data_IF_122584909058
#
_entry.id   IF_122584909058
#
_cell.length_a   1.000
_cell.length_b   1.000
_cell.length_c   1.000
_cell.angle_alpha   90.00
_cell.angle_beta   90.00
_cell.angle_gamma   90.00
#
_symmetry.space_group_name_H-M   'P 1'
#
loop_
_entity.id
_entity.type
_entity.pdbx_description
1 polymer ?
#
# COMPACT_ATOMS: atom_id res chain seq x y z
N UNK A 1 -61.08 13.13 -1.12
CA UNK A 1 -59.64 13.80 -1.13
C UNK A 1 -58.69 12.75 -0.12
N UNK A 2 -58.61 12.46 0.80
CA UNK A 2 -57.89 11.64 1.91
C UNK A 2 -57.10 10.33 1.05
N UNK A 3 -57.52 9.82 0.23
CA UNK A 3 -57.22 8.68 -0.25
C UNK A 3 -55.96 9.19 -1.50
N UNK A 4 -56.01 9.81 -2.04
CA UNK A 4 -55.15 10.83 -3.02
C UNK A 4 -53.82 10.85 -2.15
N UNK A 5 -53.68 12.04 -1.01
CA UNK A 5 -52.95 12.06 -0.29
C UNK A 5 -52.10 10.75 0.56
N UNK A 6 -52.81 9.70 1.35
CA UNK A 6 -52.54 8.53 1.70
C UNK A 6 -50.93 7.92 0.51
N UNK A 7 -51.78 7.97 -0.58
CA UNK A 7 -50.84 6.80 -1.58
C UNK A 7 -49.86 8.19 -2.39
N UNK A 8 -49.54 9.02 -2.23
CA UNK A 8 -48.60 10.01 -2.80
C UNK A 8 -47.71 10.14 -1.60
N UNK A 9 -47.67 9.74 -0.53
CA UNK A 9 -47.44 9.88 0.59
C UNK A 9 -46.26 8.69 1.14
N UNK A 10 -47.15 7.40 0.63
CA UNK A 10 -46.59 6.36 0.62
C UNK A 10 -45.14 6.51 -0.57
N UNK A 11 -45.75 6.34 -1.94
CA UNK A 11 -45.32 6.38 -2.80
C UNK A 11 -43.50 7.25 -2.49
N UNK A 12 -43.78 8.63 -1.44
CA UNK A 12 -42.40 9.45 -1.28
C UNK A 12 -41.62 8.59 -0.33
N UNK A 13 -41.89 8.01 0.49
CA UNK A 13 -41.52 7.39 1.72
C UNK A 13 -40.86 6.00 0.82
N UNK A 14 -41.47 5.28 0.00
CA UNK A 14 -40.43 4.35 -0.64
C UNK A 14 -39.56 4.60 -1.39
N UNK A 15 -39.75 5.95 -2.76
CA UNK A 15 -38.81 6.59 -2.62
C UNK A 15 -37.64 7.16 -1.92
N UNK A 16 -37.96 7.97 -0.96
CA UNK A 16 -36.54 7.93 0.30
C UNK A 16 -36.03 7.03 0.26
N UNK A 17 -36.91 5.92 1.18
CA UNK A 17 -36.31 4.34 1.23
C UNK A 17 -35.26 3.90 0.58
N UNK A 18 -35.33 4.07 -1.03
CA UNK A 18 -34.55 3.45 -2.12
C UNK A 18 -33.35 4.30 -2.61
N UNK A 19 -33.67 5.37 -2.29
CA UNK A 19 -32.40 7.10 -2.46
C UNK A 19 -31.86 6.18 -1.51
N UNK A 20 -32.53 6.46 -0.37
CA UNK A 20 -31.37 6.02 1.32
C UNK A 20 -30.35 4.67 1.18
N UNK A 21 -31.45 3.47 0.62
CA UNK A 21 -30.58 2.14 0.45
C UNK A 21 -29.81 2.66 -0.83
N UNK A 22 -30.06 3.31 -1.74
CA UNK A 22 -28.68 3.63 -2.99
C UNK A 22 -27.30 4.64 -1.88
N UNK A 23 -27.66 4.98 -1.22
CA UNK A 23 -26.52 6.35 -0.35
C UNK A 23 -25.53 5.33 0.35
N UNK A 24 -26.57 3.97 0.42
CA UNK A 24 -25.77 2.83 1.82
C UNK A 24 -24.89 1.93 0.46
N UNK A 25 -24.57 1.83 -0.44
CA UNK A 25 -23.62 1.15 -1.21
C UNK A 25 -22.42 2.01 -1.52
N UNK A 26 -21.90 2.96 -0.25
CA UNK A 26 -20.60 2.98 -0.08
C UNK A 26 -20.22 1.83 0.52
N UNK A 27 -19.18 1.16 -1.00
CA UNK A 27 -18.63 -0.38 -0.98
C UNK A 27 -17.39 0.09 0.20
N UNK A 28 -17.98 -0.76 1.61
CA UNK A 28 -16.30 -0.44 2.34
C UNK A 28 -15.93 -1.24 1.87
N UNK A 29 -14.85 -0.30 1.32
CA UNK A 29 -13.37 -1.63 0.76
C UNK A 29 -12.78 -1.20 2.11
N UNK A 30 -12.67 -2.43 2.36
CA UNK A 30 -11.62 -2.97 3.58
C UNK A 30 -10.24 -2.33 3.26
N UNK A 31 -9.83 -1.71 4.62
CA UNK A 31 -8.54 -1.31 4.50
C UNK A 31 -7.36 -1.45 3.63
N UNK A 32 -6.87 -1.07 3.00
CA UNK A 32 -5.74 -1.53 2.10
C UNK A 32 -6.65 -2.06 0.86
N UNK A 33 -7.53 -2.44 0.45
CA UNK A 33 -7.84 -3.06 -0.69
C UNK A 33 -8.59 -1.42 -1.29
N UNK A 34 -7.72 -1.48 -2.56
CA UNK A 34 -8.23 -0.61 -3.32
C UNK A 34 -8.76 -1.33 -5.32
N UNK A 35 -9.23 -0.21 -5.66
CA UNK A 35 -10.11 -0.47 -7.47
C UNK A 35 -8.08 -0.89 -7.95
N UNK A 36 -8.09 -1.70 -8.45
CA UNK A 36 -7.18 -2.26 -9.48
C UNK A 36 -6.88 -1.39 -10.56
N UNK A 37 -5.83 -0.80 -10.34
CA UNK A 37 -5.38 0.14 -11.76
C UNK A 37 -3.67 -0.50 -12.26
N UNK A 38 -3.73 -0.09 -13.52
CA UNK A 38 -2.19 -0.21 -14.27
C UNK A 38 -1.10 0.91 -13.21
N UNK A 39 -0.61 0.32 -13.20
CA UNK A 39 1.04 0.98 -12.92
C UNK A 39 2.00 0.98 -13.97
N UNK A 40 2.97 1.56 -14.14
CA UNK A 40 4.07 1.16 -14.87
C UNK A 40 5.66 1.34 -13.83
N UNK A 41 6.63 0.50 -14.65
CA UNK A 41 8.00 1.13 -13.90
C UNK A 41 8.24 1.77 -14.23
N UNK A 42 9.03 2.18 -12.82
CA UNK A 42 9.61 3.85 -12.54
C UNK A 42 10.86 3.63 -12.59
N UNK A 43 11.88 4.98 -12.35
CA UNK A 43 12.94 4.78 -12.68
C UNK A 43 13.60 5.84 -11.05
N UNK A 44 14.31 5.10 -10.45
CA UNK A 44 14.49 5.59 -9.37
C UNK A 44 15.70 5.83 -8.93
N UNK A 45 16.64 5.72 -7.57
CA UNK A 45 17.79 5.37 -7.43
C UNK A 45 17.93 4.19 -6.47
N UNK A 46 19.08 3.96 -6.39
CA UNK A 46 19.71 2.79 -5.41
C UNK A 46 20.01 3.83 -4.52
N UNK A 47 20.37 2.97 -3.27
CA UNK A 47 21.27 3.32 -1.88
C UNK A 47 22.60 3.96 -2.18
N UNK A 48 23.09 3.99 -3.58
CA UNK A 48 24.67 4.52 -4.25
C UNK A 48 24.06 6.06 -4.69
N UNK A 49 22.85 6.25 -5.45
CA UNK A 49 22.46 6.95 -6.15
C UNK A 49 22.63 6.94 -7.78
N UNK A 50 22.98 5.16 -7.97
CA UNK A 50 22.69 4.98 -9.39
C UNK A 50 21.23 4.91 -9.65
N UNK A 51 20.67 5.75 -10.86
CA UNK A 51 19.52 5.30 -11.30
C UNK A 51 18.98 3.92 -11.72
N UNK A 52 18.18 3.59 -11.47
CA UNK A 52 17.55 1.63 -11.08
C UNK A 52 16.22 1.26 -11.74
N UNK A 53 15.76 0.90 -12.07
CA UNK A 53 13.97 -0.10 -11.95
C UNK A 53 13.86 -0.58 -11.22
N UNK A 54 11.93 -0.39 -10.77
CA UNK A 54 11.69 -1.22 -9.54
C UNK A 54 12.15 -2.84 -10.29
N UNK A 55 12.59 -3.62 -9.10
CA UNK A 55 13.56 -4.87 -8.91
C UNK A 55 11.84 -5.98 -9.79
N UNK A 56 12.31 -6.61 -10.46
CA UNK A 56 11.58 -7.55 -11.15
C UNK A 56 10.01 -7.01 -11.09
N UNK A 57 9.95 -5.89 -11.81
CA UNK A 57 8.50 -5.72 -12.37
C UNK A 57 8.42 -6.05 -13.64
N UNK A 58 7.53 -6.68 -13.56
CA UNK A 58 6.44 -7.20 -14.61
C UNK A 58 7.11 -8.70 -14.56
N UNK A 59 7.90 -9.07 -13.79
CA UNK A 59 8.70 -10.68 -13.55
C UNK A 59 7.69 -11.29 -12.53
N UNK A 60 7.73 -10.90 -11.34
CA UNK A 60 6.77 -11.32 -10.06
C UNK A 60 5.71 -10.19 -9.55
N UNK A 61 5.21 -10.88 -8.49
CA UNK A 61 4.20 -10.21 -7.77
C UNK A 61 5.15 -9.28 -6.81
N UNK A 62 4.74 -8.27 -6.54
CA UNK A 62 5.85 -6.96 -6.09
C UNK A 62 4.87 -7.23 -4.35
N UNK A 63 5.55 -7.42 -3.52
CA UNK A 63 5.57 -6.81 -2.22
C UNK A 63 6.22 -5.56 -1.89
N UNK A 64 5.78 -4.19 -1.96
CA UNK A 64 6.34 -3.22 -1.71
C UNK A 64 6.58 -2.44 -0.20
N UNK A 65 7.41 -2.59 0.46
CA UNK A 65 6.90 -1.54 1.72
C UNK A 65 7.47 0.09 1.50
N UNK A 66 6.68 0.82 1.02
CA UNK A 66 6.97 2.08 1.08
C UNK A 66 7.38 3.37 2.43
N UNK A 67 7.99 3.63 2.76
CA UNK A 67 8.46 3.98 4.37
C UNK A 67 9.04 5.16 4.10
N UNK A 68 8.30 6.00 4.64
CA UNK A 68 9.25 7.75 5.49
C UNK A 68 9.58 6.85 6.57
N UNK A 69 11.38 7.07 6.90
CA UNK A 69 12.36 6.94 7.81
C UNK A 69 11.54 7.46 9.17
N UNK A 70 10.84 8.36 9.23
CA UNK A 70 10.29 8.98 10.35
C UNK A 70 8.93 8.25 10.87
N UNK A 71 8.02 7.60 10.22
CA UNK A 71 7.03 6.71 11.01
C UNK A 71 8.00 4.90 11.57
N UNK A 72 9.16 4.45 10.75
CA UNK A 72 9.78 3.79 10.99
C UNK A 72 10.61 3.97 12.56
N UNK A 73 10.79 5.47 12.75
CA UNK A 73 11.21 5.51 13.83
C UNK A 73 10.15 5.40 15.16
N UNK A 74 9.16 5.90 14.95
CA UNK A 74 7.77 6.28 15.57
C UNK A 74 7.66 4.55 15.79
N UNK A 75 7.92 3.76 15.20
CA UNK A 75 7.35 2.33 15.32
C UNK A 75 6.08 2.17 15.73
N UNK A 76 5.81 2.59 14.12
CA UNK A 76 3.76 2.39 13.71
C UNK A 76 3.65 0.95 13.46
N UNK A 77 2.31 0.63 13.88
CA UNK A 77 1.91 -0.84 13.52
C UNK A 77 2.39 -1.39 12.41
N UNK A 78 2.69 -0.81 11.70
CA UNK A 78 2.69 -1.30 10.19
C UNK A 78 4.37 -1.39 10.09
N UNK A 79 5.11 -1.16 10.66
CA UNK A 79 6.14 -1.43 10.78
C UNK A 79 6.55 -2.56 11.82
N UNK A 80 5.81 -2.97 13.14
CA UNK A 80 5.81 -3.77 13.54
C UNK A 80 4.93 -5.41 12.59
N UNK A 81 4.36 -5.20 11.60
CA UNK A 81 3.41 -6.10 10.86
C UNK A 81 4.41 -6.43 9.43
N UNK A 82 5.55 -5.93 9.19
CA UNK A 82 6.69 -5.40 8.14
C UNK A 82 7.30 -6.44 9.02
N UNK A 83 8.22 -6.29 10.19
CA UNK A 83 8.94 -7.25 10.73
C UNK A 83 8.09 -8.91 11.13
N UNK A 84 7.19 -8.59 11.43
CA UNK A 84 6.46 -9.82 11.36
C UNK A 84 6.69 -10.80 10.60
N UNK A 85 5.89 -10.10 9.03
CA UNK A 85 6.10 -10.18 7.57
C UNK A 85 7.98 -11.25 7.32
N UNK A 86 8.68 -10.52 7.50
CA UNK A 86 9.79 -11.03 7.55
C UNK A 86 10.33 -12.56 8.53
N UNK A 87 9.47 -12.36 9.44
CA UNK A 87 9.83 -13.69 10.48
C UNK A 87 9.41 -14.74 9.92
N UNK A 88 8.24 -14.46 9.80
CA UNK A 88 7.40 -15.78 9.00
C UNK A 88 7.46 -16.27 8.17
N UNK A 89 8.04 -15.50 6.98
CA UNK A 89 8.11 -15.37 5.70
C UNK A 89 6.62 -16.27 4.97
N UNK A 90 5.26 -15.75 5.32
CA UNK A 90 4.25 -16.22 5.00
C UNK A 90 3.92 -15.28 3.42
N UNK A 91 4.84 -13.78 3.45
CA UNK A 91 4.62 -13.25 2.30
C UNK A 91 5.31 -13.53 1.44
N UNK A 92 6.24 -14.81 1.27
CA UNK A 92 7.59 -15.01 0.71
C UNK A 92 6.93 -16.00 0.25
N UNK A 93 7.67 -16.35 -1.63
CA UNK A 93 7.29 -17.24 -2.46
C UNK A 93 7.92 -17.34 -3.66
N UNK A 94 7.94 -18.42 -4.56
CA UNK A 94 8.60 -18.24 -5.71
C UNK A 94 8.03 -17.09 -6.96
N UNK A 95 6.89 -16.77 -6.73
CA UNK A 95 6.29 -15.94 -7.52
C UNK A 95 6.04 -13.70 -6.89
N UNK A 96 6.72 -13.77 -5.60
CA UNK A 96 6.52 -13.09 -4.88
C UNK A 96 7.91 -12.70 -4.68
N UNK A 97 8.20 -11.37 -5.27
CA UNK A 97 9.58 -9.96 -4.77
C UNK A 97 8.68 -9.51 -3.58
N UNK A 98 9.39 -9.23 -2.59
CA UNK A 98 9.27 -7.77 -1.53
C UNK A 98 10.80 -7.26 -1.56
N UNK A 99 10.76 -5.74 -1.53
CA UNK A 99 11.42 -4.83 -1.11
C UNK A 99 11.07 -3.59 -0.56
N UNK A 100 11.68 -2.66 0.03
CA UNK A 100 11.75 -1.50 0.49
C UNK A 100 11.90 -0.26 -0.59
N UNK A 101 11.19 0.85 -0.32
CA UNK A 101 11.38 2.07 -0.97
C UNK A 101 11.67 2.84 -0.15
N UNK A 102 12.60 3.97 0.31
CA UNK A 102 12.90 5.06 0.98
C UNK A 102 11.84 6.53 0.61
N UNK A 103 10.60 6.76 1.30
CA UNK A 103 10.24 8.28 0.81
C UNK A 103 11.38 9.59 1.59
N UNK A 104 12.41 9.45 0.76
CA UNK A 104 13.34 10.32 1.33
C UNK A 104 12.70 12.33 1.20
N UNK A 105 12.20 12.53 0.23
CA UNK A 105 11.95 14.00 0.35
C UNK A 105 11.19 14.30 1.69
N UNK A 106 10.14 13.13 2.35
CA UNK A 106 9.16 13.65 3.70
C UNK A 106 10.04 13.66 4.90
N UNK A 107 11.33 12.93 5.27
CA UNK A 107 11.99 12.88 6.19
C UNK A 107 13.01 14.10 6.18
N UNK A 108 12.85 14.66 7.62
CA UNK A 108 13.87 15.42 8.26
C UNK A 108 14.77 14.47 8.65
N UNK A 109 15.15 13.64 8.40
CA UNK A 109 16.60 12.83 9.11
C UNK A 109 17.58 12.79 8.00
N UNK A 110 18.87 12.91 8.03
CA UNK A 110 19.82 13.21 7.19
C UNK A 110 19.98 12.29 5.93
N UNK A 111 19.95 12.13 4.84
CA UNK A 111 19.55 10.89 4.16
C UNK A 111 20.91 10.33 4.08
N UNK A 112 22.05 10.99 4.18
CA UNK A 112 23.46 9.84 4.17
C UNK A 112 23.24 9.24 5.27
N UNK A 113 22.86 9.41 6.36
CA UNK A 113 22.84 8.99 7.65
C UNK A 113 21.95 7.56 7.44
N UNK A 114 20.69 7.83 6.77
CA UNK A 114 20.25 6.78 6.40
C UNK A 114 20.66 5.74 5.21
N UNK A 115 20.68 6.36 4.65
CA UNK A 115 21.34 5.31 3.38
C UNK A 115 22.75 4.49 4.01
N UNK A 116 23.60 4.93 4.77
CA UNK A 116 24.47 3.98 5.51
C UNK A 116 23.92 3.16 6.46
N UNK A 117 22.51 3.70 7.25
CA UNK A 117 21.99 2.55 7.80
C UNK A 117 21.43 1.28 7.13
N UNK A 118 20.62 1.43 6.00
CA UNK A 118 20.28 1.15 5.24
C UNK A 118 20.66 -0.09 4.42
N UNK A 119 21.84 0.60 3.73
CA UNK A 119 23.56 0.13 3.44
C UNK A 119 23.50 -1.51 3.80
N UNK A 120 24.47 -0.88 5.89
CA UNK A 120 23.97 -1.99 6.44
C UNK A 120 23.28 -3.16 7.09
N UNK A 121 21.86 -2.73 7.01
CA UNK A 121 20.86 -3.99 6.75
C UNK A 121 20.70 -4.88 5.54
N UNK A 122 20.91 -4.34 4.12
CA UNK A 122 21.45 -4.80 3.11
C UNK A 122 22.31 -5.85 3.40
N UNK A 123 23.48 -5.33 3.51
CA UNK A 123 24.59 -6.50 3.87
C UNK A 123 24.50 -7.26 4.67
N UNK A 124 23.76 -7.43 6.12
CA UNK A 124 23.65 -8.20 6.79
C UNK A 124 22.37 -9.56 6.24
N UNK A 125 21.66 -8.80 5.67
CA UNK A 125 20.15 -9.70 5.83
C UNK A 125 19.80 -9.99 4.15
N UNK A 126 20.50 -9.55 3.33
CA UNK A 126 20.47 -9.21 1.77
C UNK A 126 19.02 -8.50 1.60
N UNK A 127 18.08 -7.66 2.64
CA UNK A 127 17.25 -7.13 1.68
C UNK A 127 17.27 -6.15 0.41
N UNK A 128 16.51 -6.24 -0.04
CA UNK A 128 16.42 -4.93 -1.67
C UNK A 128 15.78 -3.90 -0.82
N UNK A 129 16.83 -2.57 -0.60
CA UNK A 129 16.43 -1.40 -0.22
C UNK A 129 16.56 0.16 -1.51
N UNK A 130 15.70 0.65 -2.00
CA UNK A 130 16.03 1.52 -3.28
C UNK A 130 15.57 2.74 -2.45
N UNK A 131 15.81 4.03 -3.10
CA UNK A 131 15.14 5.55 -2.44
C UNK A 131 14.46 6.12 -3.95
N UNK A 132 13.44 6.70 -3.64
CA UNK A 132 12.70 7.73 -3.80
C UNK A 132 12.96 8.84 -3.47
N UNK A 133 13.76 9.69 -4.59
CA UNK A 133 14.38 11.04 -3.77
C UNK A 133 13.82 12.05 -3.75
N UNK A 134 12.37 12.42 -5.16
CA UNK A 134 12.23 13.34 -4.90
C UNK A 134 10.52 13.15 -5.46
N UNK A 135 9.80 11.91 -5.31
CA UNK A 135 8.48 11.46 -5.17
C UNK A 135 8.60 10.93 -6.70
N UNK A 136 9.34 10.50 -7.31
CA UNK A 136 8.60 10.04 -8.39
C UNK A 136 7.70 8.83 -8.53
N UNK A 137 8.28 7.84 -7.31
CA UNK A 137 7.28 6.77 -7.42
C UNK A 137 5.98 7.11 -7.04
N UNK A 138 6.34 8.42 -5.63
CA UNK A 138 4.86 8.26 -4.94
C UNK A 138 3.59 9.07 -5.84
N UNK A 139 4.58 9.92 -7.01
CA UNK A 139 3.52 10.73 -7.91
C UNK A 139 3.09 9.85 -9.11
N UNK A 140 4.11 9.07 -9.54
CA UNK A 140 3.52 8.52 -10.73
C UNK A 140 2.64 7.26 -10.34
N UNK A 141 2.47 6.84 -9.62
CA UNK A 141 2.05 5.81 -8.82
C UNK A 141 0.35 6.52 -8.14
N UNK A 142 0.26 7.54 -7.83
CA UNK A 142 -0.74 8.17 -7.35
C UNK A 142 -0.97 8.31 -5.63
N UNK A 143 -0.07 7.96 -5.14
CA UNK A 143 -0.04 7.04 -3.78
C UNK A 143 -0.82 8.67 -2.58
N UNK A 144 -0.64 9.84 -2.63
CA UNK A 144 -1.01 10.74 -2.27
C UNK A 144 0.02 11.30 -1.30
N UNK A 145 -0.79 11.76 0.06
CA UNK A 145 -0.26 11.74 1.54
C UNK A 145 1.01 10.73 1.52
N UNK A 146 2.05 10.58 1.68
CA UNK A 146 3.03 9.37 2.76
C UNK A 146 3.63 10.16 3.46
N UNK A 147 3.73 11.29 3.86
CA UNK A 147 4.17 12.05 5.13
C UNK A 147 4.26 11.06 6.55
N UNK A 148 4.85 10.74 7.26
CA UNK A 148 5.10 10.07 8.23
C UNK A 148 4.59 8.48 8.34
N UNK A 149 4.31 8.05 7.12
CA UNK A 149 3.33 6.83 6.59
C UNK A 149 4.38 5.05 6.53
N UNK A 150 3.99 4.20 7.06
CA UNK A 150 4.83 3.20 6.59
C UNK A 150 3.86 2.26 5.97
N UNK A 151 3.80 2.21 4.60
CA UNK A 151 2.82 1.48 3.51
C UNK A 151 3.43 0.28 3.12
N UNK A 152 2.36 -0.64 2.95
CA UNK A 152 2.28 -1.66 1.61
C UNK A 152 1.85 -1.74 0.86
N UNK A 153 2.38 -2.67 -0.38
CA UNK A 153 1.75 -2.20 -1.60
C UNK A 153 2.05 -3.27 -2.11
N UNK A 154 0.57 -4.10 -2.98
CA UNK A 154 0.92 -5.29 -3.86
C UNK A 154 0.60 -4.83 -4.91
N UNK A 155 1.48 -5.51 -5.75
CA UNK A 155 1.74 -5.21 -7.45
C UNK A 155 1.48 -6.51 -8.22
N UNK A 156 0.56 -7.15 -8.97
CA UNK A 156 0.89 -7.84 -9.89
C UNK A 156 1.96 -7.35 -11.03
N UNK A 157 2.26 -9.34 -11.27
CA UNK A 157 3.50 -8.93 -12.38
C UNK A 157 2.94 -8.70 -13.58
N UNK A 158 1.38 -8.77 -13.71
CA UNK A 158 1.04 -7.92 -15.18
C UNK A 158 0.61 -6.34 -14.54
N UNK A 159 1.50 -5.84 -13.60
CA UNK A 159 1.38 -4.29 -13.25
C UNK A 159 0.37 -3.76 -12.72
N UNK A 160 -0.99 -4.28 -12.00
CA UNK A 160 -1.99 -3.95 -11.27
C UNK A 160 -1.35 -3.72 -9.98
N UNK A 161 -1.40 -2.48 -9.69
CA UNK A 161 -1.56 -2.11 -7.88
C UNK A 161 -2.94 -2.53 -7.83
N UNK A 162 -3.28 -3.62 -6.87
CA UNK A 162 -4.61 -4.03 -6.24
C UNK A 162 -4.15 -3.57 -5.02
N UNK A 163 -3.67 -3.39 -4.07
CA UNK A 163 -3.22 -3.05 -2.69
C UNK A 163 -2.70 -2.31 -2.25
N UNK A 164 -3.24 -1.05 -1.03
CA UNK A 164 -2.28 0.31 -0.47
C UNK A 164 -2.97 0.55 0.39
N UNK A 165 -2.31 -0.20 1.71
CA UNK A 165 -2.24 -0.47 3.13
C UNK A 165 -1.57 1.12 3.65
N UNK A 166 -2.17 2.12 4.48
CA UNK A 166 -1.67 3.56 4.29
C UNK A 166 -2.03 3.92 5.86
N UNK A 167 -2.91 3.66 6.37
CA UNK A 167 -3.04 3.54 8.09
C UNK A 167 -2.92 2.24 8.58
N UNK A 168 -2.35 2.46 9.96
CA UNK A 168 -1.76 1.49 10.90
C UNK A 168 -3.11 -0.11 10.86
N UNK A 169 -2.13 -1.13 10.17
CA UNK A 169 -2.80 -1.92 10.80
C UNK A 169 -3.12 -2.58 11.82
N UNK A 170 -4.89 -3.34 12.03
CA UNK A 170 -5.37 -4.10 12.59
C UNK A 170 -5.34 -5.40 12.47
N UNK A 171 -6.17 -6.34 13.28
CA UNK A 171 -6.06 -7.43 13.14
C UNK A 171 -7.06 -8.29 11.75
N UNK A 172 -7.99 -7.65 11.68
CA UNK A 172 -8.70 -7.25 10.50
C UNK A 172 -8.39 -7.09 9.21
N UNK A 173 -7.46 -6.09 9.44
CA UNK A 173 -6.49 -5.79 7.70
C UNK A 173 -5.28 -6.70 7.66
N UNK A 174 -4.71 -7.34 8.88
CA UNK A 174 -3.76 -8.21 8.48
C UNK A 174 -4.37 -9.67 8.40
N UNK A 175 -5.64 -10.12 8.36
CA UNK A 175 -6.35 -11.39 7.76
C UNK A 175 -6.36 -10.89 6.22
N UNK A 176 -6.95 -9.71 5.98
CA UNK A 176 -7.33 -9.29 4.87
C UNK A 176 -5.83 -9.26 3.96
N UNK A 177 -4.75 -8.63 4.28
CA UNK A 177 -3.42 -8.59 3.64
C UNK A 177 -3.26 -9.78 3.50
N UNK A 178 -3.45 -11.13 4.48
CA UNK A 178 -2.95 -12.64 4.02
C UNK A 178 -3.83 -12.87 3.28
N UNK A 179 -5.25 -12.86 3.23
CA UNK A 179 -5.83 -12.89 1.89
C UNK A 179 -5.55 -12.71 0.47
N UNK A 180 -5.31 -11.54 0.30
CA UNK A 180 -4.68 -11.29 -0.91
C UNK A 180 -3.28 -11.82 -1.18
N UNK A 181 -2.24 -11.62 -0.35
CA UNK A 181 -0.85 -12.23 -0.87
C UNK A 181 -1.04 -13.95 -1.10
N UNK A 182 -1.64 -14.04 -0.47
CA UNK A 182 -1.66 -16.02 -0.41
C UNK A 182 -1.98 -16.29 -2.36
N UNK A 183 -3.05 -15.03 -2.52
CA UNK A 183 -3.41 -15.47 -4.62
C UNK A 183 -2.04 -15.52 -4.97
N UNK A 184 -0.92 -14.35 -4.61
CA UNK A 184 0.30 -14.31 -5.20
C UNK A 184 1.47 -15.12 -5.60
N UNK A 185 1.28 -16.13 -4.08
CA UNK A 185 2.62 -17.05 -3.58
C UNK A 185 2.95 -18.25 -4.57
N UNK A 186 1.91 -18.98 -5.20
CA UNK A 186 1.77 -20.03 -5.71
C UNK A 186 2.01 -19.89 -7.35
#
# INVERSE_FOLDING_TARGET
MRRKEKTLNMKMKNIFLTLFALLISVSAYAEGVIEPRKVENVTIKDLYGNYTKLPHFGEKNLLIFYVDPDAYLAMSKNNKFAEELEKNARAAGPEIYGFGILNFPDTWLPKDFLRKICRKRVERNGATIIEDPDHTFKNAWGLGDCDKKFMLLIVTKEGNLEYVLKEEVDQEGKDLFYSIIDKYRF
#
